data_IF_942285752834
#
_entry.id   IF_942285752834
#
_cell.length_a   1.000
_cell.length_b   1.000
_cell.length_c   1.000
_cell.angle_alpha   90.00
_cell.angle_beta   90.00
_cell.angle_gamma   90.00
#
_symmetry.space_group_name_H-M   'P 1'
#
loop_
_entity.id
_entity.type
_entity.pdbx_description
1 polymer ?
#
# COMPACT_ATOMS: atom_id res chain seq x y z
N UNK A 1 14.59 2.08 -22.53
CA UNK A 1 14.28 3.61 -21.94
C UNK A 1 13.87 3.08 -20.40
N UNK A 2 14.93 3.54 -19.28
CA UNK A 2 15.07 3.12 -18.20
C UNK A 2 14.24 4.29 -17.53
N UNK A 3 12.60 3.58 -17.32
CA UNK A 3 11.52 4.46 -16.43
C UNK A 3 12.37 4.74 -15.26
N UNK A 4 12.10 6.11 -14.66
CA UNK A 4 12.62 6.57 -13.98
C UNK A 4 11.80 6.41 -12.58
N UNK A 5 11.97 6.00 -11.23
CA UNK A 5 11.45 6.28 -10.16
C UNK A 5 10.58 6.57 -9.52
N UNK A 6 10.44 7.95 -10.17
CA UNK A 6 9.36 9.54 -10.28
C UNK A 6 8.52 9.44 -11.39
N UNK A 7 8.84 8.84 -12.19
CA UNK A 7 7.81 8.10 -13.54
C UNK A 7 7.20 7.44 -13.18
N UNK A 8 7.74 6.44 -12.35
CA UNK A 8 6.73 4.83 -12.43
C UNK A 8 5.47 5.26 -11.07
N UNK A 9 6.24 6.10 -10.08
CA UNK A 9 5.52 6.46 -9.07
C UNK A 9 4.45 7.45 -9.71
N UNK A 10 3.95 8.60 -10.43
CA UNK A 10 3.87 9.48 -10.92
C UNK A 10 2.48 8.44 -12.12
N UNK A 11 2.81 7.49 -12.69
CA UNK A 11 2.20 6.25 -13.39
C UNK A 11 1.11 5.54 -12.29
N UNK A 12 1.27 5.15 -11.13
CA UNK A 12 0.78 4.14 -10.30
C UNK A 12 -0.28 5.12 -10.10
N UNK A 13 0.37 6.28 -8.99
CA UNK A 13 -0.59 6.89 -8.81
C UNK A 13 -2.06 7.63 -9.92
N UNK A 14 -1.60 8.10 -11.06
CA UNK A 14 -2.68 8.40 -12.02
C UNK A 14 -3.17 6.70 -12.51
N UNK A 15 -3.10 5.54 -12.33
CA UNK A 15 -3.67 4.38 -12.66
C UNK A 15 -4.66 4.14 -11.52
N UNK A 16 -4.18 4.30 -10.48
CA UNK A 16 -4.81 4.18 -9.04
C UNK A 16 -6.09 5.45 -8.76
N UNK A 17 -5.51 6.67 -9.13
CA UNK A 17 -6.95 7.92 -9.05
C UNK A 17 -8.24 7.73 -10.51
N UNK A 18 -7.47 6.81 -11.45
CA UNK A 18 -8.37 6.53 -12.45
C UNK A 18 -9.25 5.68 -12.04
N UNK A 19 -9.02 4.54 -11.23
CA UNK A 19 -9.73 3.41 -10.48
C UNK A 19 -10.17 4.05 -9.94
N UNK A 20 -10.27 4.45 -8.95
CA UNK A 20 -10.73 4.32 -7.20
C UNK A 20 -11.41 6.03 -7.54
N UNK A 21 -11.86 6.70 -9.02
CA UNK A 21 -12.37 8.15 -9.08
C UNK A 21 -11.86 9.20 -8.09
N UNK A 22 -10.32 9.08 -7.78
CA UNK A 22 -9.97 10.30 -7.35
C UNK A 22 -9.61 10.20 -5.93
N UNK A 23 -10.19 9.43 -5.77
CA UNK A 23 -10.90 8.94 -3.87
C UNK A 23 -9.96 8.10 -3.21
N UNK A 24 -8.84 9.23 -3.07
CA UNK A 24 -7.11 8.62 -2.43
C UNK A 24 -7.06 8.95 -0.72
N UNK A 25 -6.79 8.66 -0.21
CA UNK A 25 -6.58 9.08 1.53
C UNK A 25 -4.98 9.19 1.06
N UNK A 26 -4.17 10.58 2.39
CA UNK A 26 -2.83 10.37 2.64
C UNK A 26 -2.14 9.10 2.44
N UNK A 27 -2.74 7.75 3.12
CA UNK A 27 -2.31 6.97 3.37
C UNK A 27 -2.10 6.46 2.00
N UNK A 28 -3.10 6.01 1.24
CA UNK A 28 -3.12 5.64 0.06
C UNK A 28 -2.45 5.87 -1.04
N UNK A 29 -1.82 6.86 -0.75
CA UNK A 29 -0.94 7.70 -1.67
C UNK A 29 0.19 7.17 -1.16
N UNK A 30 0.72 7.34 -0.17
CA UNK A 30 2.01 6.90 0.47
C UNK A 30 1.99 5.32 0.56
N UNK A 31 1.63 4.43 0.18
CA UNK A 31 1.48 3.10 -0.26
C UNK A 31 1.57 2.65 -1.50
N UNK A 32 0.68 3.47 -2.48
CA UNK A 32 1.14 3.70 -3.71
C UNK A 32 2.36 3.91 -3.85
N UNK A 33 3.19 5.36 -3.21
CA UNK A 33 4.53 5.68 -3.90
C UNK A 33 5.60 5.02 -3.26
N UNK A 34 5.47 4.00 -2.23
CA UNK A 34 6.25 2.90 -1.71
C UNK A 34 6.64 2.15 -2.28
N UNK A 35 5.11 1.39 -3.21
CA UNK A 35 5.17 0.18 -3.62
C UNK A 35 5.64 0.51 -5.03
N UNK A 36 5.48 1.79 -6.14
CA UNK A 36 6.65 2.11 -6.98
C UNK A 36 7.67 2.47 -7.27
N UNK A 37 8.14 2.90 -5.94
CA UNK A 37 9.72 3.81 -5.69
C UNK A 37 10.48 2.52 -5.12
N UNK A 38 10.21 1.12 -5.38
CA UNK A 38 11.37 0.08 -4.93
C UNK A 38 11.56 -0.24 -3.52
N UNK A 39 9.99 -0.01 -2.83
CA UNK A 39 10.37 0.51 -1.01
C UNK A 39 10.91 1.14 -0.37
N UNK A 40 11.83 2.39 -1.46
CA UNK A 40 12.63 3.02 -0.80
C UNK A 40 12.10 4.23 0.01
N UNK A 41 11.75 4.53 1.20
CA UNK A 41 11.41 5.00 1.80
C UNK A 41 10.40 4.34 3.01
N UNK A 42 11.53 4.07 4.21
CA UNK A 42 11.59 3.35 5.10
C UNK A 42 10.74 3.50 6.19
N UNK A 43 8.96 3.10 6.13
CA UNK A 43 8.09 3.11 7.33
C UNK A 43 8.72 3.47 8.66
N UNK A 44 9.70 2.83 9.06
CA UNK A 44 10.10 2.37 10.44
C UNK A 44 10.96 3.87 10.77
N UNK A 45 10.56 5.13 10.59
CA UNK A 45 10.91 5.80 11.24
C UNK A 45 9.25 6.72 12.16
N UNK A 46 8.28 5.80 12.52
CA UNK A 46 7.39 5.81 13.60
C UNK A 46 7.29 5.21 14.65
N UNK A 47 7.14 5.81 15.88
CA UNK A 47 7.95 5.79 17.12
C UNK A 47 7.14 4.25 17.46
N UNK A 48 7.29 3.17 17.98
CA UNK A 48 6.55 2.06 18.38
C UNK A 48 5.08 2.26 19.13
N UNK A 49 5.50 3.07 20.14
CA UNK A 49 4.29 3.52 20.77
C UNK A 49 2.91 4.52 19.72
N UNK A 50 3.48 4.81 18.85
CA UNK A 50 2.76 5.41 17.52
C UNK A 50 2.10 3.93 16.88
N UNK A 51 2.79 3.35 16.37
CA UNK A 51 2.29 2.33 16.01
C UNK A 51 1.12 1.09 16.54
N UNK A 52 1.29 1.43 17.60
CA UNK A 52 0.43 0.20 18.02
C UNK A 52 -0.83 -0.36 18.09
N UNK A 53 -0.81 -1.37 17.45
CA UNK A 53 -1.93 -1.71 16.96
C UNK A 53 -3.41 -1.92 17.76
N UNK A 54 -3.51 -1.92 19.11
CA UNK A 54 -4.20 -1.53 20.14
C UNK A 54 -4.72 -0.29 20.02
N UNK A 55 -3.79 0.81 19.74
CA UNK A 55 -4.15 2.15 19.41
C UNK A 55 -5.24 2.52 18.01
N UNK A 56 -5.13 1.33 17.14
CA UNK A 56 -5.37 1.71 15.72
C UNK A 56 -7.03 2.60 15.80
N UNK A 57 -7.79 2.03 16.35
CA UNK A 57 -9.50 2.67 16.50
C UNK A 57 -8.94 4.51 16.55
N UNK A 58 -8.15 4.79 17.17
CA UNK A 58 -7.57 6.53 17.26
C UNK A 58 -6.80 6.64 15.73
N UNK A 59 -6.69 6.14 15.33
CA UNK A 59 -5.81 6.48 13.53
C UNK A 59 -6.36 7.02 12.51
N UNK A 60 -6.25 8.17 12.21
CA UNK A 60 -6.91 9.01 10.90
C UNK A 60 -6.57 8.90 9.53
N UNK A 61 -6.57 9.44 8.79
CA UNK A 61 -7.00 9.67 7.23
C UNK A 61 -5.34 9.09 6.70
N UNK A 62 -4.36 9.54 7.96
CA UNK A 62 -3.08 9.46 7.72
C UNK A 62 -2.42 7.75 7.78
N UNK A 63 -3.16 7.52 8.00
CA UNK A 63 -2.93 5.87 8.43
C UNK A 63 -4.24 4.91 8.24
N UNK A 64 -5.35 4.96 7.93
CA UNK A 64 -6.29 4.30 7.30
C UNK A 64 -6.08 3.46 6.12
N UNK A 65 -6.00 2.22 5.42
CA UNK A 65 -6.11 2.25 4.14
C UNK A 65 -7.55 1.61 4.29
N UNK A 66 -8.10 1.37 2.80
CA UNK A 66 -9.04 0.61 2.69
C UNK A 66 -8.60 -1.07 1.65
N UNK A 67 -9.25 -2.17 2.34
CA UNK A 67 -8.45 -3.26 1.94
C UNK A 67 -8.60 -3.27 0.32
N UNK A 68 -9.78 -3.08 -0.12
CA UNK A 68 -9.89 -2.91 -1.67
C UNK A 68 -8.22 -2.41 -2.71
N UNK A 69 -7.48 -1.35 -2.12
CA UNK A 69 -6.45 -0.72 -2.48
C UNK A 69 -5.66 -1.77 -2.43
N UNK A 70 -5.18 -2.72 -1.55
CA UNK A 70 -4.11 -3.54 -1.43
C UNK A 70 -4.21 -4.81 -2.16
N UNK A 71 -5.54 -4.94 -1.93
CA UNK A 71 -6.01 -6.49 -2.90
C UNK A 71 -5.86 -5.45 -4.61
N UNK A 72 -6.18 -4.81 -4.93
CA UNK A 72 -5.84 -4.27 -6.35
C UNK A 72 -4.73 -4.47 -6.86
N UNK A 73 -3.75 -3.49 -5.81
CA UNK A 73 -2.03 -3.67 -6.50
C UNK A 73 -1.56 -5.00 -6.51
N UNK A 74 -2.05 -6.00 -5.86
CA UNK A 74 -2.49 -7.43 -5.79
C UNK A 74 -2.80 -8.54 -6.86
N UNK A 75 -4.10 -7.94 -7.86
CA UNK A 75 -4.44 -8.88 -8.69
C UNK A 75 -4.69 -8.06 -9.81
N UNK A 76 -4.76 -6.78 -10.11
CA UNK A 76 -4.91 -5.85 -11.24
C UNK A 76 -3.56 -5.97 -12.19
N UNK A 77 -3.37 -6.44 -12.75
CA UNK A 77 -2.84 -6.76 -14.25
C UNK A 77 -1.82 -5.40 -14.47
N UNK A 78 -2.50 -4.56 -14.47
CA UNK A 78 -1.67 -3.30 -14.56
C UNK A 78 -1.01 -2.56 -13.32
N UNK A 79 -1.76 -2.68 -11.94
CA UNK A 79 -1.42 -2.37 -11.11
C UNK A 79 -0.08 -2.87 -10.52
N UNK A 80 -0.26 -4.26 -10.87
CA UNK A 80 1.30 -5.39 -10.66
C UNK A 80 2.35 -5.18 -10.86
N UNK A 81 2.32 -4.62 -12.49
CA UNK A 81 3.49 -4.15 -13.01
C UNK A 81 4.72 -3.19 -12.20
N UNK A 82 3.79 -2.19 -11.08
CA UNK A 82 4.27 -1.93 -10.55
C UNK A 82 5.13 -2.30 -9.31
N UNK A 83 4.48 -3.54 -8.73
CA UNK A 83 5.06 -4.47 -7.48
C UNK A 83 6.36 -4.89 -7.60
N UNK A 84 7.35 -4.19 -6.69
CA UNK A 84 8.83 -5.13 -7.09
C UNK A 84 8.79 -6.73 -7.10
N UNK A 85 9.68 -7.50 -7.34
CA UNK A 85 9.34 -9.26 -6.99
C UNK A 85 9.66 -9.34 -6.01
N UNK A 86 10.74 -8.77 -5.40
CA UNK A 86 11.66 -9.13 -4.77
C UNK A 86 11.20 -8.43 -3.19
N UNK A 87 10.79 -7.03 -2.90
CA UNK A 87 10.36 -6.42 -2.31
C UNK A 87 9.09 -6.03 -1.59
N UNK A 88 8.05 -6.86 -2.92
CA UNK A 88 7.04 -7.17 -2.89
C UNK A 88 6.02 -5.53 -1.92
N UNK A 89 5.17 -5.83 -1.32
CA UNK A 89 3.85 -5.09 -0.57
C UNK A 89 4.47 -4.92 0.81
N UNK A 90 5.01 -3.78 1.44
CA UNK A 90 5.17 -3.69 3.09
C UNK A 90 4.43 -2.55 3.71
N UNK A 91 3.32 -3.21 4.43
CA UNK A 91 2.59 -2.48 5.32
C UNK A 91 2.86 -2.40 6.83
N UNK A 92 2.93 -0.86 7.36
CA UNK A 92 3.36 -1.02 8.60
C UNK A 92 2.41 0.19 9.51
N UNK A 93 2.25 -0.31 10.30
CA UNK A 93 1.24 0.73 11.33
C UNK A 93 0.34 1.55 10.76
N UNK A 94 -0.44 0.61 10.04
CA UNK A 94 -1.57 1.23 9.28
C UNK A 94 -2.91 0.06 9.55
N UNK A 95 -4.14 0.86 9.98
CA UNK A 95 -5.50 0.19 9.99
C UNK A 95 -6.38 0.25 8.34
N UNK A 96 -6.33 -1.23 8.14
CA UNK A 96 -6.75 -1.67 7.27
C UNK A 96 -8.30 -2.22 7.45
N UNK A 97 -9.19 -1.10 6.50
CA UNK A 97 -10.43 -1.14 6.90
C UNK A 97 -11.15 -1.88 5.63
N UNK A 98 -12.19 -2.61 5.65
CA UNK A 98 -12.49 -3.77 5.24
C UNK A 98 -12.15 -5.36 4.72
N UNK A 99 -12.82 -5.92 4.29
CA UNK A 99 -12.62 -7.24 4.17
C UNK A 99 -11.02 -7.25 2.96
N UNK A 100 -10.29 -7.70 2.87
CA UNK A 100 -8.87 -8.22 2.70
C UNK A 100 -8.76 -9.50 1.90
N UNK A 101 -10.06 -9.57 1.38
CA UNK A 101 -9.63 -10.96 0.20
C UNK A 101 -8.76 -11.40 -0.84
N UNK A 102 -7.79 -12.12 -0.23
CA UNK A 102 -6.75 -12.09 -1.06
C UNK A 102 -6.62 -14.06 -1.61
N UNK A 103 -8.11 -14.80 -1.08
CA UNK A 103 -8.04 -15.97 -1.16
C UNK A 103 -7.87 -16.56 -2.99
N UNK A 104 -6.89 -17.17 -2.95
CA UNK A 104 -7.02 -17.71 -4.68
C UNK A 104 -6.13 -16.70 -5.69
N UNK A 105 -5.88 -15.82 -4.73
CA UNK A 105 -4.73 -14.99 -5.58
C UNK A 105 -3.29 -15.56 -5.65
N UNK A 106 -2.99 -15.63 -6.94
CA UNK A 106 -1.63 -16.18 -7.35
C UNK A 106 -0.58 -14.82 -6.88
N UNK A 107 -0.16 -14.77 -6.12
CA UNK A 107 0.85 -13.25 -5.88
C UNK A 107 2.19 -13.98 -5.29
N UNK A 108 3.19 -13.68 -6.96
CA UNK A 108 4.25 -13.42 -7.37
C UNK A 108 5.45 -12.84 -6.08
N UNK A 109 4.79 -11.99 -5.46
CA UNK A 109 5.85 -11.25 -4.88
C UNK A 109 5.12 -11.02 -2.86
N UNK A 110 6.55 -10.66 -2.34
CA UNK A 110 6.01 -10.82 -0.46
C UNK A 110 5.00 -9.76 -0.56
N UNK A 111 4.18 -10.50 1.01
CA UNK A 111 3.03 -8.95 1.38
C UNK A 111 3.61 -9.33 2.82
N UNK A 112 4.08 -7.82 3.39
CA UNK A 112 4.47 -8.28 4.66
C UNK A 112 3.52 -7.03 5.29
N UNK A 113 2.73 -7.07 6.32
CA UNK A 113 1.81 -6.38 6.99
C UNK A 113 2.34 -6.52 8.65
N UNK A 114 2.87 -5.42 9.40
CA UNK A 114 3.65 -5.05 10.42
C UNK A 114 2.40 -4.43 11.31
N UNK A 115 2.65 -4.67 12.37
CA UNK A 115 2.07 -3.85 13.38
C UNK A 115 0.79 -2.95 13.07
N UNK A 116 0.11 -3.42 12.51
CA UNK A 116 -1.11 -2.81 11.63
C UNK A 116 -2.41 -3.62 12.45
N UNK A 117 -3.35 -3.20 12.11
CA UNK A 117 -4.98 -3.81 12.55
C UNK A 117 -5.49 -3.51 11.34
N UNK A 118 -6.32 -5.28 10.83
CA UNK A 118 -7.13 -5.12 9.90
C UNK A 118 -8.72 -5.58 10.15
N UNK A 119 -9.84 -4.77 10.13
CA UNK A 119 -11.05 -4.35 10.88
C UNK A 119 -12.18 -5.07 9.15
#
# INVERSE_FOLDING_TARGET
MDQTAADRVENLLKLAKDHFEDKLTPAEKVLFEKTANYGKGDPAKADPAEIDPAKANQWGSDRVLKADRIRWLCTDPEAVKYVQPHEGITIVGARIEGQLHLSHAEIGFPISIKNSAIR
#
